data_IF_470410783014
#
_entry.id   IF_470410783014
#
_cell.length_a   1.000
_cell.length_b   1.000
_cell.length_c   1.000
_cell.angle_alpha   90.00
_cell.angle_beta   90.00
_cell.angle_gamma   90.00
#
_symmetry.space_group_name_H-M   'P 1'
#
loop_
_entity.id
_entity.type
_entity.pdbx_description
1 polymer ?
#
# COMPACT_ATOMS: atom_id res chain seq x y z
N UNK A 1 -16.34 -16.24 -7.76
CA UNK A 1 -16.40 -14.66 -7.63
C UNK A 1 -15.47 -14.13 -8.75
N UNK A 2 -15.73 -13.46 -9.78
CA UNK A 2 -15.06 -12.62 -10.74
C UNK A 2 -14.42 -11.43 -9.83
N UNK A 3 -12.93 -11.65 -10.88
CA UNK A 3 -11.92 -10.08 -10.90
C UNK A 3 -12.36 -9.02 -10.78
N UNK A 4 -12.96 -8.11 -9.61
CA UNK A 4 -13.07 -7.21 -9.49
C UNK A 4 -12.55 -6.13 -10.37
N UNK A 5 -13.05 -5.38 -11.57
CA UNK A 5 -12.23 -4.12 -12.12
C UNK A 5 -11.88 -3.21 -11.27
N UNK A 6 -10.91 -2.73 -11.42
CA UNK A 6 -10.59 -1.60 -10.81
C UNK A 6 -11.87 -0.22 -10.95
N UNK A 7 -12.18 0.44 -9.89
CA UNK A 7 -12.69 1.66 -10.20
C UNK A 7 -12.34 2.41 -11.22
N UNK A 8 -12.13 2.75 -12.52
CA UNK A 8 -11.40 2.94 -13.63
C UNK A 8 -11.17 4.65 -12.90
N UNK A 9 -12.40 5.96 -12.35
CA UNK A 9 -11.53 6.98 -11.85
C UNK A 9 -10.66 6.84 -10.62
N UNK A 10 -10.49 5.41 -10.04
CA UNK A 10 -9.46 5.40 -8.89
C UNK A 10 -8.46 4.87 -9.73
N UNK A 11 -8.40 4.56 -10.57
CA UNK A 11 -7.35 4.10 -11.09
C UNK A 11 -6.07 4.70 -11.94
N UNK A 12 -6.71 5.78 -12.41
CA UNK A 12 -5.97 6.94 -12.95
C UNK A 12 -5.88 7.82 -12.27
N UNK A 13 -4.88 8.40 -12.34
CA UNK A 13 -4.27 9.48 -11.21
C UNK A 13 -4.79 10.95 -11.59
N UNK A 14 -4.89 11.41 -12.70
CA UNK A 14 -5.67 12.68 -13.50
C UNK A 14 -7.33 12.58 -13.02
N UNK A 15 -7.70 11.26 -12.97
CA UNK A 15 -9.33 10.90 -13.37
C UNK A 15 -9.44 11.35 -11.28
N UNK A 16 -8.54 10.92 -10.59
CA UNK A 16 -8.55 10.64 -9.24
C UNK A 16 -8.79 12.32 -8.92
N UNK A 17 -7.39 12.83 -9.37
CA UNK A 17 -7.89 14.04 -9.14
C UNK A 17 -8.74 15.18 -9.37
N UNK A 18 -8.80 14.71 -10.46
CA UNK A 18 -10.25 15.95 -10.86
C UNK A 18 -11.64 15.58 -9.97
N UNK A 19 -11.75 14.21 -9.74
CA UNK A 19 -12.69 14.08 -8.83
C UNK A 19 -12.34 14.90 -7.58
N UNK A 20 -11.74 14.55 -6.73
CA UNK A 20 -11.47 15.35 -5.40
C UNK A 20 -11.57 16.63 -5.68
N UNK A 21 -10.95 17.20 -6.98
CA UNK A 21 -10.58 19.02 -6.49
C UNK A 21 -12.35 19.09 -6.93
N UNK A 22 -13.26 18.76 -7.78
CA UNK A 22 -14.91 18.55 -7.56
C UNK A 22 -14.84 18.63 -6.68
N UNK A 23 -15.28 17.45 -5.43
CA UNK A 23 -15.49 17.17 -4.36
C UNK A 23 -15.15 18.79 -3.43
N UNK A 24 -14.03 18.92 -3.66
CA UNK A 24 -13.36 20.22 -2.96
C UNK A 24 -14.05 21.48 -2.84
N UNK A 25 -15.01 21.60 -4.31
CA UNK A 25 -15.52 23.07 -4.60
C UNK A 25 -14.25 23.72 -4.08
N UNK A 26 -15.01 25.19 -4.25
CA UNK A 26 -14.29 26.27 -4.11
C UNK A 26 -13.53 26.64 -2.77
N UNK A 27 -13.62 25.43 -1.82
CA UNK A 27 -12.38 26.20 -1.08
C UNK A 27 -10.83 25.96 -1.12
N UNK A 28 -10.21 27.10 -1.09
CA UNK A 28 -9.07 26.84 -1.47
C UNK A 28 -8.45 26.23 -0.78
N UNK A 29 -8.35 25.96 0.64
CA UNK A 29 -8.09 24.86 1.63
C UNK A 29 -7.96 23.69 1.59
N UNK A 30 -9.59 23.06 1.19
CA UNK A 30 -9.63 21.90 1.27
C UNK A 30 -8.87 22.07 -0.58
N UNK A 31 -8.78 22.52 -1.72
CA UNK A 31 -8.18 22.21 -2.79
C UNK A 31 -6.54 22.12 -2.86
N UNK A 32 -5.87 22.60 -1.48
CA UNK A 32 -4.60 22.54 -1.51
C UNK A 32 -4.32 21.51 -0.73
N UNK A 33 -5.30 21.05 0.08
CA UNK A 33 -4.56 19.59 0.75
C UNK A 33 -5.40 18.56 -0.20
N UNK A 34 -5.90 18.28 -1.15
CA UNK A 34 -6.32 17.44 -2.47
C UNK A 34 -5.12 17.30 -3.53
N UNK A 35 -4.06 18.79 -3.37
CA UNK A 35 -3.10 18.98 -4.38
C UNK A 35 -2.06 18.15 -3.95
N UNK A 36 -2.03 18.72 -2.61
CA UNK A 36 -0.41 18.24 -1.68
C UNK A 36 -1.04 16.70 -2.01
N UNK A 37 -1.88 15.93 -1.62
CA UNK A 37 -2.02 14.43 -1.18
C UNK A 37 -1.88 14.32 -2.79
N UNK A 38 -2.26 14.57 -3.90
CA UNK A 38 -2.09 14.11 -5.60
C UNK A 38 -0.40 13.79 -5.55
N UNK A 39 0.19 15.38 -5.27
CA UNK A 39 1.76 15.01 -5.42
C UNK A 39 2.11 13.98 -4.29
N UNK A 40 2.11 13.87 -3.57
CA UNK A 40 2.27 12.39 -2.62
C UNK A 40 2.07 11.13 -3.19
N UNK A 41 0.93 10.96 -3.43
CA UNK A 41 0.14 9.54 -4.75
C UNK A 41 0.97 9.33 -6.00
N UNK A 42 1.50 10.79 -6.49
CA UNK A 42 2.24 10.67 -7.86
C UNK A 42 3.84 9.64 -7.12
N UNK A 43 4.19 10.48 -5.83
CA UNK A 43 5.50 9.66 -5.57
C UNK A 43 5.72 8.08 -4.83
N UNK A 44 3.97 8.19 -4.35
CA UNK A 44 4.51 6.45 -3.70
C UNK A 44 3.28 5.59 -4.92
N UNK A 45 3.52 6.09 -6.17
CA UNK A 45 2.60 4.92 -7.08
C UNK A 45 3.86 3.74 -7.43
N UNK A 46 4.84 4.87 -8.13
CA UNK A 46 6.25 4.36 -8.51
C UNK A 46 6.69 2.86 -7.38
N UNK A 47 7.08 3.47 -6.16
CA UNK A 47 7.34 2.63 -5.09
C UNK A 47 6.54 1.09 -4.57
N UNK A 48 4.87 1.74 -4.74
CA UNK A 48 3.89 0.51 -4.39
C UNK A 48 3.61 -0.64 -5.66
N UNK A 49 4.17 0.15 -6.70
CA UNK A 49 4.28 -0.89 -8.24
C UNK A 49 5.17 -2.00 -7.68
N UNK A 50 6.35 -0.91 -7.38
CA UNK A 50 7.86 -1.78 -7.57
C UNK A 50 7.72 -2.81 -6.21
N UNK A 51 6.97 -2.72 -5.21
CA UNK A 51 6.42 -3.97 -4.27
C UNK A 51 5.80 -4.67 -4.32
N UNK A 52 4.60 -4.53 -4.71
CA UNK A 52 3.86 -5.33 -5.78
C UNK A 52 4.32 -6.36 -6.76
N UNK A 53 5.44 -5.98 -7.71
CA UNK A 53 6.04 -6.70 -8.41
C UNK A 53 7.08 -7.60 -8.03
N UNK A 54 7.52 -6.73 -6.77
CA UNK A 54 8.59 -8.13 -5.68
C UNK A 54 7.39 -9.07 -5.06
N UNK A 55 6.27 -8.97 -4.68
CA UNK A 55 5.66 -10.02 -4.18
C UNK A 55 5.29 -10.94 -4.80
N UNK A 56 5.04 -10.02 -6.22
CA UNK A 56 4.74 -10.88 -7.71
C UNK A 56 5.77 -11.90 -8.12
N UNK A 57 6.57 -11.86 -8.36
CA UNK A 57 7.87 -12.29 -8.36
C UNK A 57 8.17 -13.57 -7.77
N UNK A 58 8.15 -13.28 -6.37
CA UNK A 58 8.38 -14.22 -4.91
C UNK A 58 7.23 -14.67 -4.81
N UNK A 59 6.14 -15.41 -5.47
CA UNK A 59 5.08 -15.78 -5.45
C UNK A 59 3.98 -15.74 -4.20
N UNK A 60 4.04 -14.40 -3.18
CA UNK A 60 3.36 -14.21 -2.36
C UNK A 60 2.09 -14.07 -2.70
N UNK A 61 2.08 -12.98 -4.23
CA UNK A 61 0.68 -12.85 -4.83
C UNK A 61 1.27 -13.35 -6.04
N UNK A 62 -0.39 -13.48 -7.06
CA UNK A 62 -0.37 -14.11 -8.28
C UNK A 62 -1.40 -13.63 -9.41
N UNK A 63 -1.50 -13.54 -10.62
CA UNK A 63 -2.89 -13.56 -10.99
C UNK A 63 -3.84 -13.71 -11.15
N UNK A 64 -4.31 -14.65 -9.96
CA UNK A 64 -4.93 -15.45 -9.62
C UNK A 64 -6.33 -15.20 -8.85
N UNK A 65 -5.60 -14.47 -7.67
CA UNK A 65 -5.93 -13.89 -6.90
C UNK A 65 -7.07 -12.65 -7.07
N UNK A 66 -8.07 -12.82 -5.93
CA UNK A 66 -9.20 -11.48 -6.14
C UNK A 66 -8.15 -10.65 -5.97
N UNK A 67 -8.90 -9.39 -6.22
CA UNK A 67 -8.66 -7.73 -5.73
C UNK A 67 -8.04 -7.46 -4.78
N UNK A 68 -9.66 -7.93 -4.03
CA UNK A 68 -9.81 -7.86 -2.27
C UNK A 68 -8.48 -8.46 -1.85
N UNK A 69 -8.40 -10.02 -2.19
CA UNK A 69 -7.35 -10.35 -1.24
C UNK A 69 -6.07 -10.51 -1.54
N UNK A 70 -5.54 -9.60 -3.41
CA UNK A 70 -4.64 -9.31 -3.27
C UNK A 70 -3.70 -7.88 -2.62
N UNK A 71 -5.02 -7.09 -2.63
CA UNK A 71 -4.65 -5.91 -1.98
C UNK A 71 -4.98 -5.75 -0.40
N UNK A 72 -5.48 -6.68 0.28
CA UNK A 72 -5.31 -7.44 1.59
C UNK A 72 -3.94 -7.96 1.76
N UNK A 73 -3.45 -8.95 0.81
CA UNK A 73 -2.02 -9.09 1.02
C UNK A 73 -1.17 -8.32 1.06
N UNK A 74 -0.81 -7.54 -0.29
CA UNK A 74 -0.24 -6.43 -0.55
C UNK A 74 -0.09 -5.43 1.01
N UNK A 75 -1.17 -5.20 1.48
CA UNK A 75 -0.98 -4.48 2.61
C UNK A 75 -0.33 -4.95 4.17
N UNK A 76 -0.85 -6.39 4.02
CA UNK A 76 0.08 -7.32 5.25
C UNK A 76 1.49 -6.88 5.42
N UNK A 77 1.99 -7.40 4.24
CA UNK A 77 3.28 -7.13 3.29
C UNK A 77 3.83 -6.11 3.90
N UNK A 78 2.86 -4.76 3.36
CA UNK A 78 3.95 -3.50 3.43
C UNK A 78 3.74 -3.60 5.08
N UNK A 79 2.79 -3.79 5.84
CA UNK A 79 3.40 -3.49 7.33
C UNK A 79 4.45 -4.26 7.91
N UNK A 80 4.51 -5.61 7.22
CA UNK A 80 6.43 -6.32 7.59
C UNK A 80 7.51 -6.04 6.79
N UNK A 81 7.03 -5.38 6.36
CA UNK A 81 8.16 -4.78 5.64
C UNK A 81 8.43 -3.24 6.29
N UNK A 82 7.84 -2.98 6.80
CA UNK A 82 8.45 -1.68 7.47
C UNK A 82 9.03 -2.05 8.73
N UNK A 83 8.93 -3.23 9.49
CA UNK A 83 10.17 -3.67 10.35
C UNK A 83 11.12 -4.21 9.67
N UNK A 84 11.26 -4.22 8.25
CA UNK A 84 12.95 -4.57 7.92
C UNK A 84 13.16 -3.32 7.40
N UNK A 85 12.57 -2.03 7.87
CA UNK A 85 13.47 -0.82 7.25
C UNK A 85 12.98 -0.50 6.19
N UNK A 86 11.68 -0.35 5.14
CA UNK A 86 11.07 -0.05 4.01
C UNK A 86 10.49 1.13 4.69
N UNK A 87 10.71 2.05 4.07
CA UNK A 87 9.70 3.37 4.39
C UNK A 87 8.64 3.28 3.80
N UNK A 88 7.46 3.94 4.73
CA UNK A 88 6.28 4.16 4.99
C UNK A 88 5.83 4.55 3.91
N UNK A 89 6.20 5.65 2.90
CA UNK A 89 5.83 6.29 2.08
C UNK A 89 5.37 7.48 2.31
N UNK A 90 4.84 7.87 3.89
CA UNK A 90 3.76 8.70 4.21
C UNK A 90 2.95 7.94 3.96
N UNK A 91 2.31 6.61 4.11
CA UNK A 91 1.35 6.04 4.97
C UNK A 91 1.28 5.97 6.45
N UNK A 92 0.43 6.22 7.21
CA UNK A 92 0.06 6.27 8.53
C UNK A 92 -0.99 4.87 9.08
N UNK A 93 -0.82 4.35 9.99
CA UNK A 93 -1.83 3.42 10.32
C UNK A 93 -2.78 3.53 11.07
N UNK A 94 -4.20 3.57 10.91
CA UNK A 94 -5.19 3.61 11.65
C UNK A 94 -5.86 3.10 11.85
N UNK A 95 -5.51 2.18 13.22
CA UNK A 95 -6.04 0.82 13.71
C UNK A 95 -7.88 1.14 13.80
N UNK A 96 -8.06 2.40 14.82
CA UNK A 96 -9.79 2.67 15.03
C UNK A 96 -11.06 2.29 13.76
N UNK A 97 -10.87 2.52 12.61
CA UNK A 97 -11.74 2.09 11.59
C UNK A 97 -11.35 1.00 10.44
N UNK A 98 -10.23 0.86 10.36
CA UNK A 98 -10.46 -0.30 9.33
C UNK A 98 -8.86 -1.11 9.18
N UNK A 99 -8.59 -1.18 10.33
CA UNK A 99 -6.92 -2.44 10.39
C UNK A 99 -5.88 -1.76 9.65
N UNK A 100 -5.25 -2.37 9.33
CA UNK A 100 -3.55 -2.18 9.02
C UNK A 100 -3.58 -1.70 7.66
N UNK A 101 -4.61 -0.69 7.54
CA UNK A 101 -3.65 0.45 6.23
C UNK A 101 -4.50 1.49 6.13
N UNK A 102 -4.28 3.34 6.04
CA UNK A 102 -4.99 4.24 5.37
C UNK A 102 -5.88 3.95 4.59
N UNK A 103 -6.73 4.85 4.65
CA UNK A 103 -7.81 4.88 3.15
C UNK A 103 -6.70 5.31 1.92
N UNK A 104 -6.02 6.00 1.90
CA UNK A 104 -4.89 6.48 1.20
C UNK A 104 -4.78 4.98 0.51
N UNK A 105 -4.00 4.03 1.36
CA UNK A 105 -2.96 3.14 0.38
C UNK A 105 -4.25 2.24 -0.19
N UNK A 106 -5.60 2.01 0.48
CA UNK A 106 -6.45 1.21 -0.01
C UNK A 106 -7.05 2.42 -1.40
N UNK A 107 -6.52 2.96 -1.74
CA UNK A 107 -7.15 4.25 -3.34
C UNK A 107 -6.43 3.75 -3.85
N UNK A 108 -4.85 3.93 -3.64
CA UNK A 108 -3.69 3.99 -4.37
C UNK A 108 -3.30 2.59 -4.92
N UNK A 109 -3.74 1.38 -4.18
CA UNK A 109 -3.69 0.14 -4.43
C UNK A 109 -5.06 -0.38 -5.83
N UNK A 110 -5.86 0.80 -5.77
CA UNK A 110 -6.55 0.46 -7.27
C UNK A 110 -5.77 1.45 -8.82
N UNK A 111 -4.14 2.12 -8.69
CA UNK A 111 -3.98 2.22 -9.75
C UNK A 111 -2.60 1.50 -9.86
N UNK A 112 -2.38 0.31 -9.21
CA UNK A 112 -1.40 -0.73 -8.75
C UNK A 112 -1.79 -1.78 -9.48
N UNK A 113 -1.23 -2.68 -10.51
CA UNK A 113 -0.92 -3.73 -11.51
C UNK A 113 1.05 -4.72 -11.19
N UNK A 114 0.62 -5.32 -10.49
CA UNK A 114 2.19 -6.02 -10.17
C UNK A 114 2.63 -6.06 -11.26
N UNK A 115 2.58 -6.57 -12.55
CA UNK A 115 3.08 -6.37 -13.39
C UNK A 115 3.74 -5.40 -14.30
N UNK A 116 3.28 -4.24 -14.03
CA UNK A 116 3.83 -2.70 -13.99
C UNK A 116 5.10 -1.82 -13.35
N UNK A 117 5.47 -2.82 -12.20
CA UNK A 117 6.38 -2.45 -10.83
C UNK A 117 8.37 -2.38 -11.46
N UNK A 118 8.38 -3.01 -12.53
CA UNK A 118 10.28 -2.73 -13.16
C UNK A 118 10.86 -3.97 -11.99
N UNK A 119 12.20 -4.14 -11.52
CA UNK A 119 12.95 -5.45 -10.58
C UNK A 119 12.34 -5.17 -9.23
N UNK A 120 12.05 -3.93 -8.74
CA UNK A 120 11.73 -4.40 -7.00
C UNK A 120 12.96 -3.71 -6.47
N UNK A 121 14.01 -3.30 -7.13
CA UNK A 121 15.00 -2.80 -6.65
C UNK A 121 14.87 -1.36 -5.79
N UNK A 122 15.96 -1.07 -4.21
CA UNK A 122 15.78 -0.08 -3.75
C UNK A 122 14.87 0.41 -3.10
N UNK A 123 13.96 -0.87 -2.47
CA UNK A 123 13.18 0.03 -1.44
C UNK A 123 12.93 -0.55 0.23
N UNK A 124 14.54 -1.36 0.31
CA UNK A 124 14.90 -1.65 1.43
C UNK A 124 15.94 -1.14 1.87
N UNK A 125 16.78 -0.81 2.68
CA UNK A 125 18.13 -0.50 3.53
C UNK A 125 19.13 -0.95 2.27
N UNK A 126 18.72 -2.47 2.35
CA UNK A 126 20.07 -3.67 1.77
C UNK A 126 19.35 -4.79 1.71
N UNK A 127 20.29 -5.43 0.88
CA UNK A 127 20.13 -6.81 0.10
C UNK A 127 19.23 -7.64 1.16
N UNK A 128 19.95 -7.49 2.45
CA UNK A 128 19.97 -8.50 3.62
C UNK A 128 18.74 -8.13 4.35
N UNK A 129 17.89 -6.84 4.28
CA UNK A 129 16.81 -6.63 4.63
C UNK A 129 15.86 -7.37 3.97
N UNK A 130 15.50 -7.04 2.40
CA UNK A 130 15.01 -7.69 1.49
C UNK A 130 14.36 -8.91 1.73
N UNK A 131 15.76 -9.73 1.73
CA UNK A 131 16.37 -11.27 1.62
C UNK A 131 15.27 -11.71 3.04
N UNK A 132 15.39 -11.10 4.50
CA UNK A 132 14.83 -11.45 5.33
C UNK A 132 13.53 -11.05 5.48
N UNK A 133 12.73 -10.10 4.72
CA UNK A 133 11.50 -9.97 4.33
C UNK A 133 11.03 -10.82 3.84
N UNK A 134 11.56 -11.55 2.50
CA UNK A 134 11.28 -12.28 1.83
C UNK A 134 11.20 -13.71 2.33
N UNK A 135 11.73 -13.74 3.06
CA UNK A 135 12.15 -14.89 3.78
C UNK A 135 10.69 -15.45 4.79
N UNK A 136 10.50 -14.01 5.39
CA UNK A 136 9.40 -13.90 6.81
C UNK A 136 8.00 -14.25 5.82
N UNK A 137 7.70 -13.79 4.43
CA UNK A 137 6.47 -13.99 3.93
C UNK A 137 6.35 -15.11 2.95
N UNK A 138 7.21 -15.72 2.44
CA UNK A 138 7.51 -16.77 1.83
C UNK A 138 6.27 -17.72 1.94
N UNK A 139 5.63 -18.33 1.21
CA UNK A 139 4.54 -19.41 2.18
C UNK A 139 3.27 -19.08 2.94
N UNK A 140 3.52 -17.93 3.07
CA UNK A 140 1.91 -17.76 4.38
C UNK A 140 0.92 -17.41 3.55
N UNK A 141 0.13 -17.50 4.09
CA UNK A 141 -1.68 -17.53 3.34
C UNK A 141 -1.98 -15.78 4.05
N UNK A 142 -2.98 -15.42 3.02
CA UNK A 142 -3.51 -14.31 3.87
C UNK A 142 -3.90 -14.13 4.94
N UNK A 143 -4.23 -15.11 5.86
CA UNK A 143 -4.73 -15.22 6.79
C UNK A 143 -3.64 -15.04 8.09
N UNK A 144 -2.70 -15.78 7.73
CA UNK A 144 -1.16 -15.53 8.68
C UNK A 144 -0.34 -14.33 8.43
N UNK A 145 -0.35 -14.07 7.17
CA UNK A 145 0.14 -12.46 6.98
C UNK A 145 -0.72 -11.37 7.64
N UNK A 146 -1.98 -11.06 7.94
CA UNK A 146 -2.79 -10.49 8.45
C UNK A 146 -2.39 -10.89 10.15
N UNK A 147 -2.13 -11.94 10.85
CA UNK A 147 -1.47 -11.89 12.18
C UNK A 147 -0.18 -11.70 12.52
N UNK A 148 0.33 -11.88 11.75
CA UNK A 148 2.03 -11.46 11.91
C UNK A 148 1.75 -9.71 12.28
N UNK A 149 0.83 -9.46 11.01
CA UNK A 149 1.01 -7.84 10.53
C UNK A 149 0.56 -7.15 11.59
N UNK A 150 -0.22 -8.01 12.61
CA UNK A 150 -1.40 -7.14 13.45
C UNK A 150 -0.21 -6.48 14.75
N UNK A 151 0.68 -7.40 15.06
CA UNK A 151 1.31 -6.91 16.53
C UNK A 151 2.18 -5.67 15.99
N UNK A 152 2.54 -5.73 14.29
CA UNK A 152 3.81 -4.38 14.29
C UNK A 152 2.95 -3.46 14.28
N UNK A 153 1.66 -3.30 13.73
CA UNK A 153 0.69 -2.25 13.71
C UNK A 153 0.45 -1.46 15.23
N UNK A 154 0.18 -2.66 16.19
CA UNK A 154 0.07 -2.20 17.72
C UNK A 154 1.37 -1.36 18.03
N UNK A 155 2.51 -1.99 17.98
CA UNK A 155 3.79 -1.15 18.65
C UNK A 155 3.85 0.26 18.04
N UNK A 156 3.33 0.35 16.87
CA UNK A 156 3.59 2.03 16.44
C UNK A 156 2.27 2.66 16.95
N UNK A 157 1.35 1.64 17.39
CA UNK A 157 0.23 2.70 18.35
C UNK A 157 0.78 3.55 19.65
N UNK A 158 1.87 2.53 20.08
CA UNK A 158 2.07 3.21 21.49
C UNK A 158 3.66 4.17 21.08
N UNK A 159 3.89 4.38 20.01
CA UNK A 159 4.33 4.85 19.20
C UNK A 159 4.29 6.82 19.18
N UNK A 160 3.09 6.36 18.76
CA UNK A 160 1.79 7.79 18.71
C UNK A 160 1.33 8.56 19.52
N UNK A 161 0.98 7.81 20.49
CA UNK A 161 0.39 8.18 21.86
C UNK A 161 1.37 9.19 22.81
N UNK A 162 2.75 8.76 22.36
CA UNK A 162 3.93 9.31 23.35
C UNK A 162 4.23 10.55 22.35
N UNK A 163 3.58 10.87 20.78
CA UNK A 163 4.29 11.86 20.42
C UNK A 163 2.68 12.88 20.20
#
# INVERSE_FOLDING_TARGET
>A
MGKQKPSPTLADHEATMRMLLEDAGDDPAEQQKVREWGERRARRLPQLRRFAALLHRNGVIDGTMSRVRRNFTITQCFALATRHGMDMMGYEWWDSVSGPLSAPMTIDLHAVEPEDGGDGGGLFPGDAEERAFLEEVAGKTWLELGRMARPVVIEERHRIILS
#
